data_IF_213666752081
#
_entry.id   IF_213666752081
#
_cell.length_a   1.000
_cell.length_b   1.000
_cell.length_c   1.000
_cell.angle_alpha   90.00
_cell.angle_beta   90.00
_cell.angle_gamma   90.00
#
_symmetry.space_group_name_H-M   'P 1'
#
loop_
_entity.id
_entity.type
_entity.pdbx_description
1 polymer ?
#
# COMPACT_ATOMS: atom_id res chain seq x y z
N UNK A 1 18.85 2.94 -6.92
CA UNK A 1 17.34 2.53 -6.53
C UNK A 1 17.76 3.37 -5.05
N UNK A 2 16.25 4.06 -4.63
CA UNK A 2 16.47 4.56 -3.26
C UNK A 2 15.90 3.55 -2.51
N UNK A 3 16.18 3.19 -1.43
CA UNK A 3 15.99 2.36 -0.39
C UNK A 3 14.26 2.13 -0.66
N UNK A 4 13.69 3.22 -0.24
CA UNK A 4 12.14 3.35 0.00
C UNK A 4 11.53 2.49 -1.24
N UNK A 5 12.21 2.47 -2.63
CA UNK A 5 11.44 1.84 -3.55
C UNK A 5 11.94 0.46 -3.97
N UNK A 6 13.01 0.36 -3.25
CA UNK A 6 13.50 -1.64 -2.70
C UNK A 6 12.45 -1.97 -2.02
N UNK A 7 12.17 -1.60 -1.12
CA UNK A 7 11.29 -1.96 -0.05
C UNK A 7 9.99 -2.22 -0.66
N UNK A 8 9.29 -1.39 -1.43
CA UNK A 8 8.09 -0.64 -2.33
C UNK A 8 7.84 -2.31 -2.97
N UNK A 9 8.71 -2.09 -4.10
CA UNK A 9 8.83 -3.46 -5.17
C UNK A 9 9.06 -4.41 -4.67
N UNK A 10 10.03 -5.09 -3.81
CA UNK A 10 10.38 -6.21 -3.59
C UNK A 10 10.00 -6.68 -2.30
N UNK A 11 9.51 -5.83 -1.15
CA UNK A 11 8.54 -5.88 -0.42
C UNK A 11 7.67 -5.85 -0.07
N UNK A 12 6.66 -4.67 -0.12
CA UNK A 12 5.00 -4.69 0.23
C UNK A 12 4.57 -5.34 -1.11
N UNK A 13 4.95 -4.32 -2.28
CA UNK A 13 3.95 -4.47 -3.50
C UNK A 13 3.61 -5.87 -3.92
N UNK A 14 4.69 -7.03 -3.59
CA UNK A 14 4.49 -8.51 -4.32
C UNK A 14 3.39 -9.21 -3.15
N UNK A 15 3.43 -8.83 -1.50
CA UNK A 15 2.67 -9.01 -0.75
C UNK A 15 1.23 -8.16 -0.60
N UNK A 16 0.36 -7.16 -1.25
CA UNK A 16 -0.53 -6.81 -1.27
C UNK A 16 -0.95 -7.35 -2.14
N UNK A 17 -2.92 -7.74 -1.78
CA UNK A 17 -4.08 -7.61 -2.83
C UNK A 17 -3.64 -6.86 -4.06
N UNK A 18 -4.14 -7.53 -5.34
CA UNK A 18 -4.28 -6.43 -6.35
C UNK A 18 -5.35 -5.51 -6.11
N UNK A 19 -6.68 -5.75 -5.28
CA UNK A 19 -7.46 -4.72 -5.45
C UNK A 19 -7.01 -3.71 -3.83
N UNK A 20 -6.19 -4.41 -3.18
CA UNK A 20 -5.37 -3.38 -2.45
C UNK A 20 -4.61 -2.16 -3.13
N UNK A 21 -3.62 -2.55 -4.04
CA UNK A 21 -3.24 -1.95 -4.81
C UNK A 21 -4.09 -0.76 -5.71
N UNK A 22 -5.48 -1.58 -6.17
CA UNK A 22 -6.35 -0.51 -6.78
C UNK A 22 -7.18 0.54 -6.03
N UNK A 23 -7.35 0.06 -4.93
CA UNK A 23 -7.67 1.59 -3.58
C UNK A 23 -7.16 2.07 -3.26
N UNK A 24 -5.72 1.97 -3.38
CA UNK A 24 -4.68 3.08 -2.87
C UNK A 24 -3.76 3.52 -4.25
N UNK A 25 -4.13 3.24 -5.47
CA UNK A 25 -4.44 4.09 -6.50
C UNK A 25 -5.17 4.88 -6.50
N UNK A 26 -6.41 4.43 -6.26
CA UNK A 26 -7.47 5.42 -6.43
C UNK A 26 -7.82 6.28 -5.62
N UNK A 27 -6.88 6.05 -3.92
CA UNK A 27 -6.82 7.07 -2.89
C UNK A 27 -5.69 8.24 -2.79
N UNK A 28 -4.52 7.49 -3.84
CA UNK A 28 -3.37 8.48 -4.24
C UNK A 28 -3.57 9.35 -5.88
N UNK A 29 -4.50 9.14 -6.26
CA UNK A 29 -4.89 9.73 -7.56
C UNK A 29 -6.33 11.03 -6.70
N UNK A 30 -6.71 10.97 -6.05
CA UNK A 30 -7.74 11.85 -5.60
C UNK A 30 -7.63 12.51 -4.42
N UNK A 31 -6.57 12.55 -4.14
CA UNK A 31 -6.20 13.04 -2.97
C UNK A 31 -6.56 13.15 -1.38
N UNK A 32 -7.12 11.50 -1.33
CA UNK A 32 -8.44 11.10 -0.42
C UNK A 32 -7.50 11.26 1.31
N UNK A 33 -8.87 11.78 1.41
CA UNK A 33 -8.01 12.64 3.23
C UNK A 33 -7.97 11.86 4.33
N UNK A 34 -8.40 10.43 4.13
CA UNK A 34 -8.23 9.22 4.66
C UNK A 34 -7.34 8.54 3.79
N UNK A 35 -6.11 8.66 3.32
CA UNK A 35 -5.16 8.58 3.35
C UNK A 35 -4.23 8.90 3.90
N UNK A 36 -3.33 8.92 5.40
CA UNK A 36 -3.05 9.59 6.20
C UNK A 36 -1.36 9.35 6.58
N UNK A 37 -0.47 10.08 6.47
CA UNK A 37 0.93 9.84 6.75
C UNK A 37 0.48 9.93 9.16
N UNK A 38 1.70 9.26 9.56
CA UNK A 38 2.21 9.46 11.02
C UNK A 38 1.23 8.05 11.43
N UNK A 39 0.85 7.79 10.85
CA UNK A 39 -0.25 6.84 12.06
C UNK A 39 -0.56 6.07 11.19
N UNK A 40 -0.83 4.09 11.78
CA UNK A 40 -1.48 3.32 10.65
C UNK A 40 -2.48 3.25 10.69
N UNK A 41 -3.57 3.42 11.39
CA UNK A 41 -5.08 4.00 11.41
C UNK A 41 -5.56 5.43 12.31
N UNK A 42 -6.70 5.80 11.70
CA UNK A 42 -7.16 6.84 12.93
C UNK A 42 -8.93 5.92 13.41
N UNK A 43 -8.86 5.81 14.60
CA UNK A 43 -8.15 6.14 15.76
C UNK A 43 -7.04 5.29 15.52
N UNK A 44 -5.87 6.07 16.50
CA UNK A 44 -4.53 5.42 16.68
C UNK A 44 -4.61 3.75 17.18
N UNK A 45 -4.04 2.83 16.85
CA UNK A 45 -4.23 1.27 17.32
C UNK A 45 -4.26 1.00 18.74
N UNK A 46 -4.89 1.79 19.79
CA UNK A 46 -4.82 1.49 20.95
C UNK A 46 -5.43 0.12 21.60
N UNK A 47 -5.44 -0.39 22.45
CA UNK A 47 -5.81 -1.69 23.02
C UNK A 47 -7.46 -1.57 23.34
N UNK A 48 -7.93 -0.20 23.62
CA UNK A 48 -9.22 0.25 24.01
C UNK A 48 -9.98 0.26 23.17
N UNK A 49 -9.44 0.42 21.63
CA UNK A 49 -9.97 1.33 20.61
C UNK A 49 -10.10 -0.01 18.86
N UNK A 50 -9.70 -1.63 19.51
CA UNK A 50 -9.43 -2.33 18.73
C UNK A 50 -10.80 -3.16 17.57
N UNK A 51 -11.49 -2.61 18.66
CA UNK A 51 -12.99 -3.02 18.26
C UNK A 51 -14.07 -2.20 16.95
N UNK A 52 -13.15 -0.46 17.39
CA UNK A 52 -13.75 0.21 16.75
C UNK A 52 -13.58 0.58 14.96
N UNK A 53 -14.11 1.13 14.79
CA UNK A 53 -14.27 1.48 12.85
C UNK A 53 -12.84 2.07 12.55
N UNK A 54 -12.21 1.53 11.54
CA UNK A 54 -11.23 2.88 10.98
C UNK A 54 -11.90 3.42 10.07
N UNK A 55 -11.66 4.99 10.42
CA UNK A 55 -11.78 6.08 9.70
C UNK A 55 -10.96 6.80 8.84
N UNK A 56 -9.41 6.71 8.92
CA UNK A 56 -8.25 6.43 8.20
C UNK A 56 -6.87 5.71 8.01
N UNK A 57 -6.17 5.78 7.38
CA UNK A 57 -5.29 4.30 7.31
C UNK A 57 -3.74 4.98 6.50
N UNK A 58 -2.29 4.44 7.02
CA UNK A 58 -1.57 4.69 6.32
C UNK A 58 -1.67 4.18 4.88
N UNK A 59 -0.88 3.97 3.99
CA UNK A 59 -0.91 3.30 2.60
C UNK A 59 -0.92 1.85 3.11
N UNK A 60 -0.04 0.87 3.67
CA UNK A 60 -0.37 -0.49 3.62
C UNK A 60 -1.58 -0.59 4.80
N UNK A 61 -2.17 0.47 5.37
CA UNK A 61 -3.44 -0.22 6.23
C UNK A 61 -4.71 0.22 5.47
N UNK A 62 -4.56 0.86 4.44
CA UNK A 62 -5.68 1.63 3.04
C UNK A 62 -5.88 0.60 2.78
N UNK A 63 -4.84 -0.27 1.78
CA UNK A 63 -4.54 -1.37 1.21
C UNK A 63 -5.64 -2.46 1.92
N UNK A 64 -5.57 -2.80 3.31
CA UNK A 64 -6.29 -4.04 4.13
C UNK A 64 -7.82 -3.39 4.06
N UNK A 65 -7.47 -1.60 4.52
CA UNK A 65 -9.34 -1.42 4.94
C UNK A 65 -9.91 -1.36 3.59
N UNK A 66 -9.55 -0.60 2.59
CA UNK A 66 -10.85 -0.55 1.20
C UNK A 66 -10.58 -1.25 0.29
N UNK A 67 -8.95 -2.29 0.50
CA UNK A 67 -9.13 -3.26 -0.65
C UNK A 67 -9.81 -4.76 -0.58
N UNK A 68 -8.84 -5.06 0.91
CA UNK A 68 -9.82 -6.61 1.69
C UNK A 68 -10.54 -6.36 2.51
N UNK A 69 -11.49 -5.11 2.43
CA UNK A 69 -12.82 -5.18 3.49
C UNK A 69 -12.41 -5.42 4.71
N UNK A 70 -10.82 -4.86 5.11
CA UNK A 70 -11.10 -4.63 6.78
C UNK A 70 -12.16 -3.87 7.69
N UNK A 71 -12.69 -3.85 9.00
CA UNK A 71 -13.27 -2.66 9.13
C UNK A 71 -12.69 -1.93 10.25
N UNK A 72 -12.34 -3.05 11.38
CA UNK A 72 -11.20 -2.41 12.80
C UNK A 72 -10.28 -1.80 12.43
N UNK A 73 -9.93 -1.17 13.86
CA UNK A 73 -8.34 -0.98 14.28
C UNK A 73 -7.53 -2.11 14.59
N UNK A 74 -8.17 -2.98 14.98
CA UNK A 74 -7.59 -4.09 15.15
C UNK A 74 -6.76 -5.12 14.16
N UNK A 75 -8.05 -5.31 13.29
CA UNK A 75 -8.14 -6.23 11.89
C UNK A 75 -7.01 -5.45 11.00
N UNK A 76 -7.02 -4.08 10.60
CA UNK A 76 -5.87 -2.83 10.13
C UNK A 76 -4.84 -3.13 10.60
N UNK A 77 -4.23 -3.19 11.84
CA UNK A 77 -3.61 -3.02 12.37
C UNK A 77 -2.24 -4.26 12.52
N UNK A 78 -2.93 -5.85 12.50
CA UNK A 78 -3.16 -6.82 12.23
C UNK A 78 -2.18 -6.97 11.21
N UNK A 79 -2.70 -6.70 9.99
CA UNK A 79 -2.57 -6.34 8.68
C UNK A 79 -1.58 -5.93 8.44
N UNK A 80 -1.06 -4.82 8.84
CA UNK A 80 -0.56 -4.09 9.02
C UNK A 80 0.97 -4.91 9.68
N UNK A 81 0.70 -5.21 10.67
CA UNK A 81 2.28 -5.78 11.13
C UNK A 81 2.14 -7.06 10.26
N UNK A 82 1.81 -7.95 9.84
CA UNK A 82 1.96 -9.03 8.65
C UNK A 82 2.48 -8.37 7.67
N UNK A 83 2.39 -7.13 7.12
CA UNK A 83 2.96 -6.91 5.65
C UNK A 83 3.81 -6.68 5.68
N UNK A 84 4.40 -6.01 7.12
CA UNK A 84 5.36 -5.64 7.51
C UNK A 84 6.80 -6.56 7.74
N UNK A 85 6.24 -7.36 8.35
CA UNK A 85 7.10 -8.48 8.75
C UNK A 85 7.36 -9.75 7.04
N UNK A 86 6.33 -9.51 6.70
CA UNK A 86 6.62 -10.66 5.14
C UNK A 86 7.37 -9.74 3.98
N UNK A 87 7.49 -8.20 4.56
CA UNK A 87 7.91 -7.44 3.59
C UNK A 87 9.40 -7.67 4.12
N UNK A 88 9.83 -7.72 5.37
CA UNK A 88 11.35 -7.99 5.78
C UNK A 88 11.77 -9.18 5.49
N UNK A 89 10.56 -10.11 5.67
CA UNK A 89 11.38 -11.54 5.35
C UNK A 89 11.85 -11.92 4.01
N UNK A 90 10.83 -11.31 3.20
CA UNK A 90 11.07 -11.31 1.47
C UNK A 90 12.39 -10.16 1.22
N UNK A 91 12.89 -9.42 1.84
CA UNK A 91 14.08 -8.81 1.60
C UNK A 91 15.43 -9.69 2.45
N UNK A 92 15.45 -10.47 3.07
CA UNK A 92 16.29 -10.73 3.98
C UNK A 92 16.96 -10.03 5.41
N UNK A 93 16.47 -8.56 5.55
CA UNK A 93 16.66 -7.54 6.42
C UNK A 93 15.80 -7.35 7.77
N UNK A 94 15.98 -7.29 8.96
CA UNK A 94 15.05 -7.30 10.09
C UNK A 94 14.95 -5.86 9.47
N UNK A 95 13.52 -5.25 10.04
CA UNK A 95 12.99 -3.68 10.03
C UNK A 95 13.14 -2.94 8.51
N UNK A 96 13.62 -3.76 7.31
CA UNK A 96 13.58 -3.08 6.29
C UNK A 96 12.51 -2.02 5.76
N UNK A 97 11.27 -2.90 6.23
CA UNK A 97 10.31 -1.63 6.10
C UNK A 97 10.11 -0.45 6.73
N UNK A 98 10.60 0.06 7.44
CA UNK A 98 10.94 1.21 8.15
C UNK A 98 12.04 2.21 6.75
N UNK A 99 12.18 1.42 6.22
CA UNK A 99 12.89 2.69 4.94
C UNK A 99 11.34 3.44 4.03
N UNK A 100 10.73 2.43 3.63
CA UNK A 100 8.97 2.95 3.10
C UNK A 100 8.32 3.44 4.24
N UNK A 101 8.42 3.38 5.29
CA UNK A 101 7.25 3.60 6.36
C UNK A 101 8.02 5.26 6.61
N UNK A 102 9.40 5.82 7.04
CA UNK A 102 9.93 6.10 7.18
C UNK A 102 9.94 7.43 5.99
N UNK A 103 10.04 7.13 4.44
CA UNK A 103 10.32 7.65 3.51
C UNK A 103 8.48 8.30 3.67
N UNK A 104 7.89 7.64 3.72
CA UNK A 104 6.16 7.96 3.50
C UNK A 104 5.48 8.72 4.38
N UNK A 105 6.12 9.04 5.75
CA UNK A 105 5.98 9.85 6.82
C UNK A 105 6.67 11.33 6.58
N UNK A 106 7.74 11.25 6.42
CA UNK A 106 8.57 12.37 5.93
C UNK A 106 8.04 12.73 5.05
N UNK A 107 7.97 11.91 3.62
CA UNK A 107 7.93 12.84 2.44
C UNK A 107 6.90 13.94 2.23
N UNK A 108 6.96 15.02 1.76
CA UNK A 108 5.71 15.98 1.47
C UNK A 108 4.73 15.51 1.14
N UNK A 109 3.71 15.59 1.64
CA UNK A 109 2.04 14.53 1.06
C UNK A 109 2.05 14.29 -0.70
N UNK A 110 2.37 16.11 -1.80
CA UNK A 110 1.86 16.05 -2.30
C UNK A 110 3.09 15.61 -3.67
N UNK A 111 4.33 14.78 -2.51
CA UNK A 111 5.39 14.58 -3.43
C UNK A 111 4.96 13.14 -3.29
N UNK A 112 5.10 12.47 -2.10
CA UNK A 112 4.85 11.30 -1.00
C UNK A 112 3.48 10.77 -2.46
N UNK A 113 2.43 11.28 -2.46
CA UNK A 113 1.44 10.88 -3.72
C UNK A 113 1.62 10.78 -4.98
N UNK A 114 2.39 11.73 -5.76
CA UNK A 114 2.86 11.36 -6.83
C UNK A 114 4.23 10.15 -6.97
N UNK A 115 5.51 10.23 -6.29
CA UNK A 115 5.94 9.05 -6.76
C UNK A 115 5.40 7.63 -6.05
N UNK A 116 4.20 7.98 -4.84
CA UNK A 116 4.28 6.07 -4.36
C UNK A 116 3.17 6.02 -5.41
N UNK A 117 2.15 6.56 -6.54
CA UNK A 117 1.35 6.46 -7.50
C UNK A 117 2.29 5.98 -8.39
N UNK A 118 2.94 5.99 -9.02
CA UNK A 118 3.87 5.40 -10.14
C UNK A 118 4.71 4.55 -9.74
N UNK A 119 4.51 4.02 -8.50
CA UNK A 119 5.37 2.40 -8.62
C UNK A 119 4.01 1.81 -8.29
N UNK A 120 2.82 2.42 -7.50
CA UNK A 120 1.47 1.51 -7.45
C UNK A 120 1.01 0.95 -9.11
N UNK A 121 0.93 2.17 -9.60
CA UNK A 121 1.22 1.80 -11.39
C UNK A 121 1.42 0.60 -11.90
N UNK A 122 2.85 0.92 -11.54
CA UNK A 122 4.26 -0.01 -12.06
C UNK A 122 3.62 -1.53 -11.73
N UNK A 123 3.31 -1.43 -10.40
CA UNK A 123 2.93 -3.06 -9.72
C UNK A 123 1.65 -3.51 -9.96
N UNK A 124 0.59 -2.48 -10.66
CA UNK A 124 -0.80 -3.23 -11.16
C UNK A 124 -0.71 -3.73 -12.66
N UNK A 125 0.37 -2.96 -13.25
CA UNK A 125 0.66 -2.95 -14.91
C UNK A 125 1.51 -4.47 -15.07
N UNK A 126 2.61 -4.47 -13.98
CA UNK A 126 2.85 -6.19 -14.27
C UNK A 126 2.36 -7.04 -13.62
N UNK A 127 0.81 -6.83 -12.85
CA UNK A 127 -0.29 -7.95 -12.48
C UNK A 127 -1.08 -8.47 -13.76
N UNK A 128 -1.28 -7.56 -14.74
CA UNK A 128 -2.42 -7.11 -16.47
C UNK A 128 -1.44 -7.27 -16.88
N UNK A 129 -0.79 -8.19 -17.50
CA UNK A 129 0.46 -8.15 -18.63
C UNK A 129 -0.64 -8.66 -20.08
N UNK A 130 -2.03 -8.65 -19.87
CA UNK A 130 -2.69 -9.29 -20.84
C UNK A 130 -3.46 -8.26 -22.02
N UNK A 131 -3.83 -7.03 -21.86
CA UNK A 131 -4.60 -5.84 -22.38
C UNK A 131 -3.32 -5.48 -23.64
N UNK A 132 -2.47 -5.80 -23.48
CA UNK A 132 -1.34 -5.34 -24.68
C UNK A 132 -1.10 -6.39 -25.53
N UNK A 133 -1.66 -7.19 -25.42
CA UNK A 133 -1.30 -8.60 -26.19
C UNK A 133 -2.41 -8.77 -27.12
N UNK A 134 -4.07 -8.74 -26.16
CA UNK A 134 -5.27 -8.28 -26.80
C UNK A 134 -5.28 -8.00 -27.83
N UNK A 135 -4.76 -6.39 -28.36
CA UNK A 135 -4.79 -5.42 -28.68
C UNK A 135 -4.09 -5.87 -30.13
N UNK A 136 -2.87 -7.08 -30.05
CA UNK A 136 -2.40 -6.71 -30.96
C UNK A 136 -2.74 -7.64 -32.28
N UNK A 137 -3.33 -8.84 -31.48
CA UNK A 137 -4.37 -9.86 -32.08
C UNK A 137 -5.52 -9.48 -33.08
N UNK A 138 -6.34 -8.66 -31.93
CA UNK A 138 -7.47 -8.05 -32.94
C UNK A 138 -7.31 -7.60 -34.15
N UNK A 139 -5.66 -6.69 -34.21
CA UNK A 139 -5.48 -5.58 -35.66
C UNK A 139 -5.04 -6.46 -36.56
N UNK A 140 -4.54 -7.85 -36.26
CA UNK A 140 -4.02 -8.66 -37.09
C UNK A 140 -4.77 -9.97 -37.76
N UNK A 141 -5.97 -9.80 -37.44
CA UNK A 141 -7.15 -10.40 -37.47
C UNK A 141 -8.25 -9.35 -38.70
#
# INVERSE_FOLDING_TARGET
>A
MESWRLVWRDGFAPVLSTTGLEALRDALLLDDPRLTQGSTTTPPPLMCVQDWPVEAACALGYCGWQGDTLDTVGQVEEFFARVCFEADQRLGEPAACRWFLNWFDDTPRAQMRRELLAEVELALAERNPVEELAELDAVAA
#
